data_IF_614411734128
#
_entry.id   IF_614411734128
#
_cell.length_a   1.000
_cell.length_b   1.000
_cell.length_c   1.000
_cell.angle_alpha   90.00
_cell.angle_beta   90.00
_cell.angle_gamma   90.00
#
_symmetry.space_group_name_H-M   'P 1'
#
loop_
_entity.id
_entity.type
_entity.pdbx_description
1 polymer ?
#
# COMPACT_ATOMS: atom_id res chain seq x y z
N UNK A 1 13.17 11.82 -6.90
CA UNK A 1 12.74 10.28 -7.38
C UNK A 1 11.37 10.03 -5.98
N UNK A 2 10.15 9.33 -6.92
CA UNK A 2 9.41 8.24 -6.11
C UNK A 2 10.51 7.25 -5.34
N UNK A 3 10.31 6.79 -4.09
CA UNK A 3 10.94 5.39 -3.87
C UNK A 3 10.33 4.13 -4.19
N UNK A 4 9.24 4.08 -4.85
CA UNK A 4 8.43 2.84 -5.27
C UNK A 4 8.18 2.79 -6.09
N UNK A 5 8.00 3.76 -7.23
CA UNK A 5 8.06 3.68 -8.45
C UNK A 5 8.50 2.25 -9.29
N UNK A 6 7.46 1.96 -10.19
CA UNK A 6 7.35 0.68 -10.39
C UNK A 6 7.33 -0.57 -9.93
N UNK A 7 6.89 -0.32 -8.79
CA UNK A 7 6.86 -1.30 -8.01
C UNK A 7 5.53 -2.01 -7.68
N UNK A 8 5.24 -2.91 -7.32
CA UNK A 8 3.88 -4.08 -6.87
C UNK A 8 3.98 -3.89 -5.62
N UNK A 9 2.80 -3.82 -4.80
CA UNK A 9 3.19 -4.24 -2.86
C UNK A 9 1.50 -4.39 -3.17
N UNK A 10 1.36 -5.70 -2.33
CA UNK A 10 0.40 -6.21 -1.76
C UNK A 10 0.61 -6.19 -0.26
N UNK A 11 -1.04 -5.41 0.36
CA UNK A 11 -0.91 -5.17 1.70
C UNK A 11 -2.14 -5.79 2.34
N UNK A 12 -1.49 -6.49 3.10
CA UNK A 12 -2.34 -7.45 3.89
C UNK A 12 -3.20 -6.48 5.21
N UNK A 13 -4.28 -6.71 5.63
CA UNK A 13 -4.80 -6.02 6.95
C UNK A 13 -5.02 -4.42 6.84
N UNK A 14 -5.18 -3.99 5.52
CA UNK A 14 -5.27 -2.85 5.11
C UNK A 14 -6.50 -1.92 4.97
N UNK A 15 -7.53 -2.47 5.49
CA UNK A 15 -9.06 -1.95 5.56
C UNK A 15 -8.81 -0.68 6.67
N UNK A 16 -7.83 -1.03 7.83
CA UNK A 16 -7.54 -0.24 8.88
C UNK A 16 -5.99 -0.37 9.39
N UNK A 17 -5.97 1.26 10.52
CA UNK A 17 -5.16 1.47 11.69
C UNK A 17 -3.49 1.29 10.50
N UNK A 18 -3.00 -0.11 10.75
CA UNK A 18 -1.47 0.39 10.34
C UNK A 18 -1.50 0.40 8.99
N UNK A 19 -2.11 -0.98 8.94
CA UNK A 19 -1.84 -1.37 7.41
C UNK A 19 -2.74 -0.51 6.21
N UNK A 20 -4.03 0.07 6.61
CA UNK A 20 -4.36 1.28 5.86
C UNK A 20 -2.94 2.50 5.46
N UNK A 21 -2.43 2.96 6.69
CA UNK A 21 -1.08 3.95 6.70
C UNK A 21 -0.49 3.74 6.09
N UNK A 22 -0.08 2.13 5.44
CA UNK A 22 1.15 1.77 4.83
C UNK A 22 0.55 1.60 3.68
N UNK A 23 -0.45 1.73 3.35
CA UNK A 23 -1.05 1.26 1.85
C UNK A 23 -1.13 3.13 1.55
N UNK A 24 -1.37 3.46 2.03
CA UNK A 24 -1.55 4.97 1.29
C UNK A 24 -0.43 5.71 1.43
N UNK A 25 0.71 5.21 2.67
CA UNK A 25 1.90 5.70 2.00
C UNK A 25 2.87 5.14 1.02
N UNK A 26 2.69 3.60 0.67
CA UNK A 26 3.16 3.24 -0.29
C UNK A 26 2.74 3.62 -2.05
N UNK A 27 1.32 4.27 -1.91
CA UNK A 27 0.90 4.89 -2.88
C UNK A 27 1.19 6.32 -3.09
N UNK A 28 1.40 6.61 -2.54
CA UNK A 28 2.21 8.63 -1.90
C UNK A 28 3.52 7.89 -2.52
N UNK A 29 4.11 7.14 -2.56
CA UNK A 29 5.64 6.41 -3.22
C UNK A 29 5.56 6.07 -4.62
N UNK A 30 4.40 6.25 -5.15
CA UNK A 30 4.63 5.63 -6.63
C UNK A 30 4.17 3.90 -7.04
N UNK A 31 4.13 3.26 -6.02
CA UNK A 31 3.54 2.01 -6.31
C UNK A 31 2.30 1.86 -6.53
N UNK A 32 1.94 0.79 -7.67
CA UNK A 32 1.12 0.26 -7.47
C UNK A 32 0.51 -1.01 -6.54
N UNK A 33 -0.59 -0.94 -5.77
CA UNK A 33 -0.97 -1.60 -4.81
C UNK A 33 -2.40 -1.96 -4.98
N UNK A 34 -1.76 -3.29 -3.97
CA UNK A 34 -2.98 -4.34 -3.86
C UNK A 34 -3.46 -4.21 -2.62
N UNK A 35 -4.82 -4.29 -2.33
CA UNK A 35 -5.45 -4.22 -0.74
C UNK A 35 -6.17 -5.89 -0.52
N UNK A 36 -5.48 -6.32 0.27
CA UNK A 36 -5.77 -7.52 0.49
C UNK A 36 -6.54 -7.65 2.21
N UNK A 37 -7.87 -7.76 2.28
CA UNK A 37 -8.29 -7.61 3.64
C UNK A 37 -9.50 -8.44 3.96
N UNK A 38 -9.53 -9.49 4.88
CA UNK A 38 -11.07 -10.01 4.95
C UNK A 38 -12.48 -9.33 5.70
N UNK A 39 -12.17 -8.01 5.80
CA UNK A 39 -13.20 -7.22 6.84
C UNK A 39 -13.49 -6.01 5.35
#
# INVERSE_FOLDING_TARGET
MALLANKTAIVTGASSGIGRAIALKFAAEGANVVIADTV
#
